data_IF_552292102460
#
_entry.id   IF_552292102460
#
_cell.length_a   1.000
_cell.length_b   1.000
_cell.length_c   1.000
_cell.angle_alpha   90.00
_cell.angle_beta   90.00
_cell.angle_gamma   90.00
#
_symmetry.space_group_name_H-M   'P 1'
#
loop_
_entity.id
_entity.type
_entity.pdbx_description
1 polymer ?
#
# COMPACT_ATOMS: atom_id res chain seq x y z
N UNK A 1 -16.61 -11.05 -6.07
CA UNK A 1 -15.67 -11.21 -4.63
C UNK A 1 -16.12 -11.58 -3.56
N UNK A 2 -16.74 -12.58 -3.01
CA UNK A 2 -17.43 -13.06 -2.01
C UNK A 2 -16.43 -12.89 -0.52
N UNK A 3 -16.27 -11.65 -0.07
CA UNK A 3 -15.30 -11.23 0.82
C UNK A 3 -15.87 -12.34 2.11
N UNK A 4 -14.82 -12.98 2.79
CA UNK A 4 -15.09 -13.79 3.77
C UNK A 4 -15.33 -12.57 4.86
N UNK A 5 -16.48 -13.33 5.80
CA UNK A 5 -16.16 -12.26 7.51
C UNK A 5 -15.24 -12.36 8.15
N UNK A 6 -14.53 -11.60 8.70
CA UNK A 6 -13.73 -11.79 9.77
C UNK A 6 -14.44 -12.44 11.35
N UNK A 7 -13.52 -13.48 11.55
CA UNK A 7 -13.67 -14.67 12.60
C UNK A 7 -13.81 -13.47 13.73
N UNK A 8 -13.36 -12.69 13.99
CA UNK A 8 -13.26 -11.98 15.63
C UNK A 8 -14.23 -10.48 15.48
N UNK A 9 -15.30 -10.53 14.65
CA UNK A 9 -16.56 -9.31 14.70
C UNK A 9 -16.08 -8.50 15.91
N UNK A 10 -15.34 -9.21 17.00
CA UNK A 10 -15.26 -8.25 18.32
C UNK A 10 -14.23 -7.40 18.01
N UNK A 11 -13.38 -6.97 17.41
CA UNK A 11 -11.88 -6.90 16.73
C UNK A 11 -12.26 -6.21 15.42
N UNK A 12 -13.46 -5.96 14.77
CA UNK A 12 -13.28 -5.51 13.72
C UNK A 12 -13.95 -4.38 13.77
N UNK A 13 -12.64 -3.49 13.24
CA UNK A 13 -13.51 -1.84 12.52
C UNK A 13 -14.30 -2.00 11.74
N UNK A 14 -14.83 -0.47 11.75
CA UNK A 14 -15.78 0.35 11.12
C UNK A 14 -14.85 0.02 9.84
N UNK A 15 -15.35 0.41 8.38
CA UNK A 15 -14.83 1.09 7.18
C UNK A 15 -14.41 2.24 6.93
N UNK A 16 -14.93 2.98 7.86
CA UNK A 16 -14.50 4.23 8.13
C UNK A 16 -12.89 4.49 8.95
N UNK A 17 -12.96 3.71 10.19
CA UNK A 17 -11.78 3.31 10.98
C UNK A 17 -10.65 2.69 10.16
N UNK A 18 -11.45 1.73 9.35
CA UNK A 18 -9.93 1.02 8.65
C UNK A 18 -9.72 2.02 7.60
N UNK A 19 -10.46 3.17 7.32
CA UNK A 19 -9.91 3.95 6.00
C UNK A 19 -8.84 4.87 6.85
N UNK A 20 -9.05 5.32 7.83
CA UNK A 20 -7.91 6.13 9.28
C UNK A 20 -6.92 5.56 9.55
N UNK A 21 -6.99 3.87 9.91
CA UNK A 21 -5.50 3.62 9.77
C UNK A 21 -4.73 3.56 8.24
N UNK A 22 -5.59 3.45 7.36
CA UNK A 22 -5.08 2.95 6.06
C UNK A 22 -3.89 4.57 5.93
N UNK A 23 -4.56 5.82 6.12
CA UNK A 23 -4.15 7.25 6.20
C UNK A 23 -3.16 7.39 7.15
N UNK A 24 -2.94 6.60 8.09
CA UNK A 24 -2.15 7.01 8.88
C UNK A 24 -0.50 6.05 8.75
N UNK A 25 -0.99 5.15 7.94
CA UNK A 25 0.39 4.18 7.31
C UNK A 25 1.12 4.59 6.16
N UNK A 26 2.49 4.70 6.47
CA UNK A 26 3.59 5.12 5.73
C UNK A 26 4.04 3.96 4.42
N UNK A 27 3.94 2.41 5.24
CA UNK A 27 4.61 1.07 4.47
C UNK A 27 3.70 0.23 5.01
N UNK A 28 3.23 -1.07 3.63
CA UNK A 28 2.78 -1.85 3.80
C UNK A 28 3.48 -2.75 3.22
N UNK A 29 2.54 -4.33 2.96
CA UNK A 29 3.04 -5.29 1.83
C UNK A 29 2.11 -5.81 1.27
N UNK A 30 2.57 -5.55 -0.27
CA UNK A 30 1.76 -6.24 -1.36
C UNK A 30 1.84 -7.36 -1.15
N UNK A 31 1.15 -8.31 -1.52
CA UNK A 31 0.96 -9.55 -2.04
C UNK A 31 0.29 -9.74 -3.16
N UNK A 32 0.95 -10.45 -3.95
CA UNK A 32 0.56 -10.87 -5.88
C UNK A 32 1.03 -12.13 -5.90
N UNK A 33 -0.22 -12.37 -7.38
CA UNK A 33 -0.15 -13.55 -7.68
C UNK A 33 1.31 -14.00 -8.70
N UNK A 34 2.39 -15.04 -7.84
CA UNK A 34 3.61 -15.36 -8.59
C UNK A 34 3.56 -15.98 -9.21
N UNK A 35 4.52 -16.59 -9.52
CA UNK A 35 5.16 -17.77 -10.71
C UNK A 35 4.67 -19.03 -10.44
N UNK A 36 3.67 -19.74 -11.30
CA UNK A 36 2.98 -21.33 -10.23
C UNK A 36 1.76 -21.06 -9.72
N UNK A 37 1.33 -20.10 -9.44
CA UNK A 37 0.71 -19.54 -8.35
C UNK A 37 0.96 -19.58 -6.91
N UNK A 38 2.41 -19.66 -6.90
CA UNK A 38 2.87 -18.73 -5.64
C UNK A 38 2.60 -17.65 -4.80
N UNK A 39 2.11 -16.96 -3.72
CA UNK A 39 1.71 -15.63 -3.09
C UNK A 39 3.07 -15.46 -3.08
N UNK A 40 3.61 -14.32 -3.36
CA UNK A 40 4.66 -13.79 -3.29
C UNK A 40 4.30 -11.79 -2.66
N UNK A 41 5.04 -11.66 -1.86
CA UNK A 41 4.57 -10.49 -1.11
C UNK A 41 6.30 -9.74 -0.89
N UNK A 42 6.07 -8.36 -0.57
CA UNK A 42 7.06 -7.27 -1.11
C UNK A 42 6.31 -6.10 0.17
N UNK A 43 7.00 -5.47 1.12
CA UNK A 43 7.13 -4.57 1.71
C UNK A 43 7.15 -3.27 1.07
N UNK A 44 6.21 -2.01 0.66
CA UNK A 44 6.64 -0.61 -0.25
C UNK A 44 5.71 0.06 0.62
N UNK A 45 6.06 1.27 0.75
CA UNK A 45 5.53 2.26 0.90
C UNK A 45 4.44 3.03 -0.41
N UNK A 46 3.38 3.52 0.43
CA UNK A 46 2.27 3.39 -0.22
C UNK A 46 1.35 4.99 0.27
N UNK A 47 0.92 5.72 -0.34
CA UNK A 47 -0.03 6.55 -0.03
C UNK A 47 -1.58 6.59 -0.47
N UNK A 48 -2.77 6.98 0.20
CA UNK A 48 -4.06 6.73 -0.08
C UNK A 48 -4.82 8.37 -0.41
N UNK A 49 -5.00 7.91 -1.92
CA UNK A 49 -5.81 9.43 -2.63
C UNK A 49 -7.26 8.98 -3.13
N UNK A 50 -8.14 9.35 -2.44
CA UNK A 50 -9.32 9.03 -2.35
C UNK A 50 -10.13 7.95 -1.83
N UNK A 51 -10.48 6.67 -2.68
CA UNK A 51 -10.48 5.44 -2.48
C UNK A 51 -9.27 3.99 -2.89
N UNK A 52 -8.46 4.95 -3.36
CA UNK A 52 -7.46 4.51 -4.19
C UNK A 52 -5.68 4.28 -3.11
N UNK A 53 -5.18 3.06 -3.48
CA UNK A 53 -3.47 3.11 -2.98
C UNK A 53 -2.83 3.21 -4.41
N UNK A 54 -1.99 3.84 -3.73
CA UNK A 54 -0.91 4.17 -4.65
C UNK A 54 0.15 3.57 -3.81
N UNK A 55 1.04 2.80 -5.26
CA UNK A 55 2.37 2.22 -4.41
C UNK A 55 3.70 2.75 -5.87
N UNK A 56 5.02 2.85 -5.06
CA UNK A 56 5.55 3.22 -6.22
C UNK A 56 6.82 2.38 -6.62
N UNK A 57 6.78 1.81 -7.47
CA UNK A 57 8.48 1.08 -8.05
C UNK A 57 9.07 1.42 -9.04
N UNK A 58 10.38 0.58 -9.19
CA UNK A 58 10.98 0.35 -10.57
C UNK A 58 10.08 0.37 -11.80
N UNK A 59 10.62 0.59 -12.85
CA UNK A 59 9.87 0.45 -13.81
C UNK A 59 10.06 -1.53 -14.86
N UNK A 60 9.97 -1.82 -14.49
CA UNK A 60 10.69 -3.38 -14.35
C UNK A 60 10.76 -4.05 -12.95
N UNK A 61 10.46 -5.26 -12.80
CA UNK A 61 10.76 -6.98 -11.92
C UNK A 61 9.37 -7.43 -11.80
N UNK A 62 9.44 -8.63 -10.82
CA UNK A 62 8.71 -9.58 -10.70
C UNK A 62 7.58 -9.08 -9.92
N UNK A 63 7.24 -8.36 -9.17
CA UNK A 63 5.76 -7.45 -8.69
C UNK A 63 4.98 -7.44 -10.02
N UNK A 64 5.73 -6.56 -11.11
CA UNK A 64 4.83 -6.25 -12.07
C UNK A 64 4.47 -7.17 -13.15
N UNK A 65 5.34 -7.66 -13.67
CA UNK A 65 5.01 -8.97 -14.56
C UNK A 65 4.08 -9.59 -13.81
N UNK A 66 4.23 -10.25 -12.46
CA UNK A 66 3.18 -10.89 -11.72
C UNK A 66 1.86 -10.07 -11.55
N UNK A 67 1.78 -8.61 -11.94
CA UNK A 67 0.58 -8.00 -12.18
C UNK A 67 0.08 -8.07 -13.48
N UNK A 68 0.91 -8.21 -14.00
CA UNK A 68 0.16 -7.81 -15.77
C UNK A 68 -0.60 -9.11 -15.99
N UNK A 69 0.04 -10.22 -15.27
CA UNK A 69 -0.46 -12.03 -15.36
C UNK A 69 -1.36 -11.99 -14.95
N UNK A 70 -1.64 -11.64 -13.59
CA UNK A 70 -3.14 -11.65 -12.14
C UNK A 70 -3.05 -10.36 -11.35
N UNK A 71 -3.96 -9.82 -11.92
CA UNK A 71 -4.22 -8.16 -11.07
C UNK A 71 -4.43 -8.44 -10.20
N UNK A 72 -5.18 -9.32 -9.33
CA UNK A 72 -5.73 -9.80 -8.14
C UNK A 72 -4.51 -9.46 -6.86
N UNK A 73 -4.41 -8.76 -5.95
CA UNK A 73 -3.73 -8.55 -4.83
C UNK A 73 -4.45 -8.13 -3.36
N UNK A 74 -3.30 -8.90 -2.62
CA UNK A 74 -3.59 -8.57 -1.22
C UNK A 74 -2.61 -7.48 -0.57
N UNK A 75 -2.99 -6.34 -0.12
CA UNK A 75 -1.91 -5.44 0.55
C UNK A 75 -2.32 -4.77 2.05
N UNK A 76 -1.45 -5.36 3.02
CA UNK A 76 -1.66 -5.61 4.08
C UNK A 76 -1.05 -4.24 5.09
N UNK A 77 -1.83 -2.95 5.54
CA UNK A 77 -0.99 -2.64 6.51
C UNK A 77 -0.96 -2.68 8.36
N UNK A 78 0.02 -2.30 9.16
CA UNK A 78 0.03 -2.55 10.62
C UNK A 78 0.67 -1.14 10.73
N UNK A 79 -0.06 -0.33 11.40
CA UNK A 79 0.08 0.62 11.88
C UNK A 79 0.39 0.75 13.84
N UNK A 80 0.00 -0.30 13.83
CA UNK A 80 0.68 -0.03 16.25
C UNK A 80 0.93 -1.77 15.82
N UNK A 81 1.18 -1.98 16.83
CA UNK A 81 2.14 -3.41 17.04
C UNK A 81 2.34 -3.46 18.64
N UNK A 82 2.28 -3.90 19.79
CA UNK A 82 2.95 -4.03 21.24
C UNK A 82 2.26 -5.43 21.98
N UNK A 83 3.35 -5.70 21.81
CA UNK A 83 3.31 -7.04 22.63
C UNK A 83 3.57 -6.59 24.14
N UNK A 84 2.09 -7.42 24.46
CA UNK A 84 1.68 -7.87 26.29
C UNK A 84 2.21 -8.68 27.06
N UNK A 85 3.12 -8.86 27.10
CA UNK A 85 3.72 -10.01 27.82
C UNK A 85 2.90 -10.78 28.88
N UNK A 86 2.25 -9.95 30.20
CA UNK A 86 1.35 -10.05 31.15
C UNK A 86 0.47 -10.53 30.70
N UNK A 87 0.03 -10.81 29.54
CA UNK A 87 -1.87 -11.31 28.85
C UNK A 87 -0.94 -12.02 28.02
N UNK A 88 0.19 -12.27 27.55
CA UNK A 88 0.46 -13.31 26.63
C UNK A 88 -0.47 -12.88 25.60
N UNK A 89 0.03 -11.67 25.01
CA UNK A 89 -0.90 -11.09 23.50
C UNK A 89 -0.40 -10.03 23.32
N UNK A 90 -0.48 -9.55 21.98
CA UNK A 90 -0.44 -7.89 21.13
C UNK A 90 -1.46 -7.46 20.76
N UNK A 91 -1.34 -6.43 21.27
CA UNK A 91 -1.94 -4.90 20.85
C UNK A 91 -1.80 -4.88 19.51
N UNK A 92 -2.77 -4.53 18.53
CA UNK A 92 -1.98 -3.96 17.36
C UNK A 92 -3.70 -3.22 16.39
N UNK A 93 -3.13 -2.69 15.41
CA UNK A 93 -4.49 -2.20 13.98
C UNK A 93 -3.37 -2.57 12.70
N UNK A 94 -4.37 -3.21 12.23
CA UNK A 94 -4.45 -3.90 11.03
C UNK A 94 -5.25 -3.46 10.03
N UNK A 95 -5.10 -3.37 8.50
CA UNK A 95 -6.01 -3.68 7.71
C UNK A 95 -5.29 -4.44 6.69
N UNK A 96 -6.08 -5.28 5.87
CA UNK A 96 -5.98 -6.10 4.47
C UNK A 96 -7.17 -5.59 3.71
N UNK A 97 -6.94 -5.08 2.51
CA UNK A 97 -6.95 -4.92 0.86
C UNK A 97 -7.10 -5.84 0.10
N UNK A 98 -8.36 -6.43 -0.04
CA UNK A 98 -8.44 -7.10 -1.28
C UNK A 98 -8.76 -6.10 -2.51
N UNK A 99 -8.29 -6.10 -3.59
CA UNK A 99 -8.47 -5.76 -4.47
C UNK A 99 -7.98 -5.50 -5.72
N UNK A 100 -7.51 -5.10 -6.82
CA UNK A 100 -7.24 -5.44 -7.82
C UNK A 100 -6.43 -4.12 -8.65
N UNK A 101 -4.33 -4.54 -8.61
CA UNK A 101 -3.51 -3.73 -9.32
C UNK A 101 -3.49 -3.62 -10.67
N UNK A 102 -3.82 -1.68 -10.73
CA UNK A 102 -2.85 -1.46 -11.98
C UNK A 102 -1.80 -0.20 -12.43
N UNK A 103 -0.87 -0.40 -13.67
CA UNK A 103 0.06 0.26 -13.38
C UNK A 103 -0.97 1.57 -14.10
N UNK A 104 -0.43 2.87 -13.50
CA UNK A 104 -0.92 4.35 -13.53
C UNK A 104 -0.64 4.84 -14.75
N UNK A 105 -1.47 5.23 -15.94
CA UNK A 105 -0.43 5.77 -17.58
C UNK A 105 -0.99 7.13 -17.27
N UNK A 106 -1.93 7.82 -16.78
CA UNK A 106 -2.58 8.94 -16.71
C UNK A 106 -1.00 9.84 -16.24
N UNK A 107 -0.12 11.17 -17.08
CA UNK A 107 1.11 11.32 -16.33
C UNK A 107 0.01 12.29 -15.31
N UNK A 108 -0.40 12.90 -15.00
CA UNK A 108 -1.20 13.82 -14.26
C UNK A 108 -1.91 13.22 -12.64
N UNK A 109 -2.46 12.28 -13.27
CA UNK A 109 -2.74 11.21 -11.72
C UNK A 109 -1.09 10.14 -11.51
N UNK A 110 -0.03 10.09 -12.11
CA UNK A 110 1.29 9.47 -12.05
C UNK A 110 2.01 10.51 -10.84
N UNK A 111 1.83 11.93 -11.58
CA UNK A 111 2.89 13.00 -10.44
C UNK A 111 2.00 13.29 -9.25
N UNK A 112 0.45 13.68 -9.50
CA UNK A 112 -0.24 13.71 -7.82
C UNK A 112 -0.05 12.33 -7.28
N UNK A 113 0.28 11.37 -7.65
CA UNK A 113 0.35 10.27 -7.10
C UNK A 113 1.70 10.28 -6.06
N UNK A 114 2.82 10.48 -6.39
CA UNK A 114 4.07 10.67 -6.71
C UNK A 114 4.39 11.68 -5.82
N UNK A 115 3.54 12.69 -5.55
CA UNK A 115 3.35 13.68 -4.78
C UNK A 115 2.96 13.35 -3.59
N UNK A 116 1.99 13.15 -3.01
CA UNK A 116 1.57 12.41 -2.20
C UNK A 116 2.50 11.45 -1.60
N UNK A 117 3.17 10.68 -2.05
CA UNK A 117 3.83 9.70 -1.42
C UNK A 117 5.06 10.18 -1.21
N UNK A 118 5.71 11.71 -1.74
CA UNK A 118 6.77 11.95 -0.94
C UNK A 118 6.13 12.89 0.21
N UNK A 119 5.03 13.35 0.48
CA UNK A 119 4.53 14.07 1.25
C UNK A 119 3.91 13.01 2.75
N UNK A 120 3.82 11.44 2.47
CA UNK A 120 4.05 10.78 3.38
C UNK A 120 5.38 10.69 4.46
N UNK A 121 6.35 11.15 3.41
CA UNK A 121 8.00 10.87 4.08
C UNK A 121 7.93 12.05 5.30
N UNK A 122 7.14 12.52 5.48
CA UNK A 122 7.70 13.35 6.68
C UNK A 122 7.89 14.97 6.07
N UNK A 123 8.60 15.76 6.81
CA UNK A 123 9.15 16.82 6.07
C UNK A 123 10.01 17.49 5.11
N UNK A 124 9.37 16.89 3.58
CA UNK A 124 10.13 16.99 2.47
C UNK A 124 9.61 18.89 2.24
N UNK A 125 10.74 19.40 2.51
CA UNK A 125 10.69 20.80 1.56
C UNK A 125 10.13 20.81 0.04
N UNK A 126 9.27 21.98 -0.10
CA UNK A 126 8.75 22.05 -1.80
C UNK A 126 10.36 21.96 -2.56
N UNK A 127 11.19 22.29 -2.93
CA UNK A 127 12.38 22.42 -3.57
C UNK A 127 13.37 21.38 -3.38
N UNK A 128 13.05 20.23 -2.52
CA UNK A 128 13.09 18.66 -2.61
C UNK A 128 12.32 17.68 -3.14
N UNK A 129 11.05 17.69 -3.03
CA UNK A 129 10.03 17.43 -3.59
C UNK A 129 9.70 17.85 -4.98
N UNK A 130 10.54 18.92 -5.35
CA UNK A 130 10.53 19.01 -6.84
C UNK A 130 11.33 18.62 -7.66
N UNK A 131 12.56 18.91 -6.98
CA UNK A 131 13.76 18.12 -7.64
C UNK A 131 13.63 16.71 -8.05
N UNK A 132 12.91 15.69 -6.80
CA UNK A 132 12.57 14.31 -6.92
C UNK A 132 12.01 13.88 -8.25
N UNK A 133 10.81 15.14 -8.13
CA UNK A 133 9.85 14.43 -9.31
C UNK A 133 10.34 15.05 -10.68
N UNK A 134 11.38 15.89 -10.85
CA UNK A 134 11.92 16.58 -11.89
C UNK A 134 12.68 15.47 -12.28
N UNK A 135 13.44 14.52 -11.42
CA UNK A 135 14.81 14.20 -11.63
C UNK A 135 13.99 12.44 -12.08
N UNK A 136 13.40 11.72 -10.66
CA UNK A 136 12.80 10.76 -10.36
C UNK A 136 11.62 9.86 -11.53
N UNK A 137 10.93 10.98 -11.44
CA UNK A 137 9.71 10.88 -12.06
C UNK A 137 9.02 10.03 -13.31
N UNK A 138 10.21 10.31 -14.08
CA UNK A 138 10.57 9.42 -15.31
C UNK A 138 10.91 8.07 -15.00
N UNK A 139 11.68 7.31 -14.37
CA UNK A 139 12.19 6.36 -13.94
C UNK A 139 11.08 5.77 -12.56
N UNK A 140 10.10 6.03 -12.49
CA UNK A 140 8.93 5.36 -11.24
C UNK A 140 7.93 4.44 -11.67
N UNK A 141 7.45 3.44 -11.38
CA UNK A 141 5.59 3.26 -11.90
C UNK A 141 5.17 3.56 -10.63
N UNK A 142 3.90 3.93 -11.15
CA UNK A 142 3.33 3.51 -9.98
C UNK A 142 2.01 2.80 -10.49
#
# INVERSE_FOLDING_TARGET
MTERPMRRKDRQFSAADARAILAKGTHGVLSVVGDGGWPYAVPMNYTVMGTQIYLHCARAGYKLDAIARDDRVCFTVVTQAQVIPAHITTLYESVVVLGRAQVVTAEEERLAALGSLIDTLGDVTPEIKAQYLAKKAKNTTL
#
